data_IF_897356715044
#
_entry.id   IF_897356715044
#
_cell.length_a   1.000
_cell.length_b   1.000
_cell.length_c   1.000
_cell.angle_alpha   90.00
_cell.angle_beta   90.00
_cell.angle_gamma   90.00
#
_symmetry.space_group_name_H-M   'P 1'
#
loop_
_entity.id
_entity.type
_entity.pdbx_description
1 polymer ?
#
# COMPACT_ATOMS: atom_id res chain seq x y z
N UNK A 1 3.84 -29.92 4.81
CA UNK A 1 2.47 -29.30 4.50
C UNK A 1 2.55 -28.44 3.56
N UNK A 2 1.58 -28.09 2.46
CA UNK A 2 1.57 -26.86 2.00
C UNK A 2 1.28 -25.00 2.20
N UNK A 3 2.56 -24.53 2.11
CA UNK A 3 2.16 -23.14 2.75
C UNK A 3 0.67 -22.49 2.06
N UNK A 4 -0.16 -21.94 3.05
CA UNK A 4 -1.10 -21.34 2.54
C UNK A 4 -0.80 -19.91 1.76
N UNK A 5 -1.36 -20.13 0.23
CA UNK A 5 -1.30 -19.14 -0.90
C UNK A 5 -2.19 -18.02 -0.77
N UNK A 6 -1.99 -17.05 0.22
CA UNK A 6 -2.21 -15.61 0.09
C UNK A 6 -2.42 -14.92 -1.46
N UNK A 7 -3.71 -14.04 -2.50
CA UNK A 7 -3.58 -13.28 -3.60
C UNK A 7 -2.10 -12.39 -2.61
N UNK A 8 -1.45 -11.79 -3.58
CA UNK A 8 -0.38 -10.58 -3.48
C UNK A 8 -0.49 -9.39 -4.04
N UNK A 9 0.42 -8.03 -3.87
CA UNK A 9 0.29 -7.11 -4.04
C UNK A 9 1.55 -6.67 -4.38
N UNK A 10 2.31 -6.00 -5.84
CA UNK A 10 3.73 -5.34 -5.57
C UNK A 10 3.93 -3.87 -4.93
N UNK A 11 4.74 -3.54 -3.77
CA UNK A 11 5.12 -2.22 -3.74
C UNK A 11 6.11 -1.89 -4.00
N UNK A 12 6.40 -0.45 -3.61
CA UNK A 12 7.91 -0.01 -3.79
C UNK A 12 8.03 0.90 -3.25
N UNK A 13 8.77 1.63 -2.96
CA UNK A 13 9.45 3.56 -2.93
C UNK A 13 9.29 4.14 -3.83
N UNK A 14 8.78 5.26 -4.12
CA UNK A 14 9.09 6.08 -5.54
C UNK A 14 10.16 6.63 -5.07
N UNK A 15 10.81 7.06 -6.11
CA UNK A 15 12.49 7.62 -5.23
C UNK A 15 12.17 9.12 -5.70
N UNK A 16 10.73 10.02 -6.38
CA UNK A 16 10.66 11.29 -6.39
C UNK A 16 10.98 12.02 -4.82
N UNK A 17 9.74 11.58 -4.48
CA UNK A 17 9.25 12.19 -2.72
C UNK A 17 9.69 10.77 -1.81
N UNK A 18 10.00 9.43 -1.91
CA UNK A 18 9.91 8.83 -0.86
C UNK A 18 8.33 7.66 -0.68
N UNK A 19 7.84 8.27 -1.26
CA UNK A 19 6.56 7.37 -1.20
C UNK A 19 6.28 5.79 -1.47
N UNK A 20 5.37 5.40 -0.47
CA UNK A 20 4.82 4.19 -0.32
C UNK A 20 3.80 4.29 -1.74
N UNK A 21 4.39 3.63 -2.45
CA UNK A 21 3.51 3.36 -4.25
C UNK A 21 3.09 1.74 -4.19
N UNK A 22 2.15 1.22 -5.15
CA UNK A 22 1.82 0.22 -5.37
C UNK A 22 1.18 0.22 -7.14
N UNK A 23 1.56 -1.54 -7.52
CA UNK A 23 1.50 -1.10 -8.46
C UNK A 23 -0.29 -1.63 -9.25
N UNK A 24 -0.48 -0.61 -10.35
CA UNK A 24 -1.61 -0.39 -10.39
C UNK A 24 -2.18 -1.73 -11.59
N UNK A 25 -3.67 -1.87 -11.89
CA UNK A 25 -3.60 -2.89 -12.68
C UNK A 25 -2.99 -2.96 -14.73
N UNK A 26 -2.65 -0.80 -14.80
CA UNK A 26 -2.19 -0.17 -16.14
C UNK A 26 -0.45 -0.09 -16.37
N UNK A 27 -0.12 -1.30 -15.02
CA UNK A 27 1.44 -1.14 -14.94
C UNK A 27 1.97 -0.03 -14.36
N UNK A 28 1.05 1.48 -14.30
CA UNK A 28 1.26 2.38 -12.82
C UNK A 28 1.98 2.09 -11.69
N UNK A 29 1.85 3.17 -10.63
CA UNK A 29 2.43 3.23 -9.65
C UNK A 29 1.35 3.96 -9.22
N UNK A 30 0.64 3.76 -8.25
CA UNK A 30 -0.59 4.21 -7.29
C UNK A 30 0.28 5.01 -5.68
N UNK A 31 0.01 5.96 -5.15
CA UNK A 31 0.07 5.80 -4.02
C UNK A 31 -1.36 5.35 -3.11
N UNK A 32 -2.21 5.37 -3.86
CA UNK A 32 -3.71 4.89 -3.09
C UNK A 32 -3.84 3.05 -3.23
N UNK A 33 -3.41 2.40 -1.63
CA UNK A 33 -4.28 1.13 -1.75
C UNK A 33 -4.87 0.28 -2.21
N UNK A 34 -5.91 0.66 -2.21
CA UNK A 34 -7.02 0.50 -3.06
C UNK A 34 -6.97 0.22 -4.91
N UNK A 35 -6.01 1.07 -5.02
CA UNK A 35 -5.66 0.86 -7.07
C UNK A 35 -5.08 -0.20 -7.44
N UNK A 36 -4.05 -0.76 -6.16
CA UNK A 36 -3.31 -1.76 -6.26
C UNK A 36 -3.53 -2.74 -7.13
N UNK A 37 -3.24 -3.68 -7.61
CA UNK A 37 -3.64 -5.03 -8.65
C UNK A 37 -3.15 -6.04 -7.66
N UNK A 38 -4.13 -7.10 -7.46
CA UNK A 38 -4.24 -8.03 -6.94
C UNK A 38 -3.93 -9.63 -7.38
N UNK A 39 -3.10 -10.05 -7.21
CA UNK A 39 -2.50 -11.55 -7.99
C UNK A 39 -3.10 -12.32 -7.06
N UNK A 40 -3.73 -13.14 -7.78
CA UNK A 40 -4.11 -14.26 -6.62
C UNK A 40 -3.86 -15.68 -7.54
N UNK A 41 -3.15 -15.54 -8.43
CA UNK A 41 -2.02 -16.58 -9.50
C UNK A 41 -1.07 -16.10 -9.15
N UNK A 42 0.42 -17.43 -8.27
CA UNK A 42 1.38 -16.78 -8.18
C UNK A 42 2.50 -16.13 -9.35
N UNK A 43 2.11 -17.10 -10.30
CA UNK A 43 3.20 -16.90 -11.38
C UNK A 43 2.85 -15.50 -12.18
N UNK A 44 0.80 -15.21 -12.21
CA UNK A 44 1.17 -13.50 -12.59
C UNK A 44 2.06 -12.41 -11.55
N UNK A 45 1.71 -12.94 -10.25
CA UNK A 45 2.47 -12.02 -9.55
C UNK A 45 3.89 -11.82 -9.88
N UNK A 46 4.99 -13.24 -9.68
CA UNK A 46 6.12 -13.38 -10.12
C UNK A 46 6.16 -12.33 -11.80
N UNK A 47 5.21 -12.54 -12.65
CA UNK A 47 5.81 -11.69 -13.70
C UNK A 47 5.35 -10.09 -13.59
N UNK A 48 4.53 -10.07 -13.04
CA UNK A 48 4.51 -8.35 -12.58
C UNK A 48 5.84 -7.64 -11.87
N UNK A 49 6.20 -8.52 -10.98
CA UNK A 49 7.84 -8.32 -9.92
C UNK A 49 8.52 -7.94 -11.59
N UNK A 50 8.71 -9.10 -12.08
CA UNK A 50 10.17 -8.77 -12.86
C UNK A 50 9.44 -8.08 -14.15
N UNK A 51 8.69 -7.40 -14.57
CA UNK A 51 8.20 -6.12 -15.00
C UNK A 51 8.44 -5.00 -14.44
N UNK A 52 8.52 -5.33 -13.17
CA UNK A 52 8.65 -3.99 -12.49
C UNK A 52 10.37 -3.95 -12.34
N UNK A 53 10.99 -4.14 -12.46
CA UNK A 53 12.30 -4.30 -12.62
C UNK A 53 12.73 -3.14 -13.59
N UNK A 54 12.20 -3.21 -15.10
CA UNK A 54 12.44 -2.12 -15.53
C UNK A 54 12.17 -0.28 -14.89
N UNK A 55 11.15 -0.30 -13.79
CA UNK A 55 11.33 1.19 -13.28
C UNK A 55 12.33 0.96 -12.53
N UNK A 56 12.84 0.24 -12.01
CA UNK A 56 13.78 -0.17 -10.92
C UNK A 56 15.12 1.00 -11.85
N UNK A 57 15.27 -0.31 -12.57
CA UNK A 57 16.59 0.13 -13.44
C UNK A 57 16.26 1.47 -14.23
N UNK A 58 14.89 2.02 -14.16
CA UNK A 58 15.03 3.24 -14.93
C UNK A 58 15.06 4.72 -13.81
N UNK A 59 15.30 4.32 -12.38
CA UNK A 59 15.51 4.77 -10.95
C UNK A 59 13.84 5.66 -10.59
N UNK A 60 12.92 4.69 -10.97
CA UNK A 60 11.37 5.51 -10.58
C UNK A 60 11.17 5.00 -9.11
N UNK A 61 11.80 3.89 -9.26
CA UNK A 61 11.12 3.10 -7.81
C UNK A 61 12.60 2.42 -7.36
N UNK A 62 12.52 1.93 -5.67
CA UNK A 62 13.41 1.46 -5.12
C UNK A 62 12.76 0.32 -4.24
N UNK A 63 13.28 -0.74 -3.73
CA UNK A 63 12.51 -1.98 -2.81
C UNK A 63 11.57 -2.51 -3.46
N UNK A 64 11.52 -2.63 -4.73
CA UNK A 64 9.87 -3.69 -5.31
C UNK A 64 9.95 -5.17 -4.69
N UNK A 65 8.90 -5.27 -4.12
CA UNK A 65 8.63 -6.33 -3.57
C UNK A 65 7.58 -7.14 -3.63
N UNK A 66 6.83 -8.24 -3.52
CA UNK A 66 5.09 -8.78 -3.59
C UNK A 66 5.05 -8.94 -1.76
N UNK A 67 4.20 -8.76 -1.13
CA UNK A 67 3.43 -9.27 -0.08
C UNK A 67 2.52 -9.67 -0.01
N UNK A 68 1.88 -10.89 0.67
CA UNK A 68 0.62 -10.89 0.99
C UNK A 68 -0.80 -10.22 1.94
N UNK A 69 -1.87 -9.90 0.69
CA UNK A 69 -3.10 -9.35 0.86
C UNK A 69 -3.94 -10.14 1.41
N UNK A 70 -4.85 -9.75 2.00
CA UNK A 70 -6.02 -10.93 2.44
C UNK A 70 -7.51 -9.47 2.41
N UNK A 71 -8.30 -10.19 2.03
CA UNK A 71 -10.00 -9.22 1.15
C UNK A 71 -10.30 -9.27 2.85
N UNK A 72 -10.82 -8.72 3.27
CA UNK A 72 -12.18 -8.11 4.44
C UNK A 72 -13.58 -7.69 3.70
N UNK A 73 -14.50 -7.14 4.57
CA UNK A 73 -15.90 -6.74 4.01
C UNK A 73 -15.98 -5.28 3.31
N UNK A 74 -14.76 -4.68 3.45
CA UNK A 74 -14.19 -3.15 2.88
C UNK A 74 -13.72 -3.46 1.60
N UNK A 75 -12.79 -4.46 1.86
CA UNK A 75 -11.90 -4.37 0.22
C UNK A 75 -10.65 -5.32 0.85
N UNK A 76 -9.62 -5.09 0.38
CA UNK A 76 -7.98 -5.60 0.36
C UNK A 76 -7.92 -5.37 1.34
N UNK A 77 -6.66 -5.77 2.40
CA UNK A 77 -5.85 -5.00 3.30
C UNK A 77 -4.62 -5.58 3.58
N UNK A 78 -3.23 -4.99 3.59
CA UNK A 78 -2.01 -5.85 3.89
C UNK A 78 -1.98 -7.05 4.62
N UNK A 79 -1.94 -8.24 4.99
CA UNK A 79 -1.56 -9.30 6.07
C UNK A 79 -0.47 -8.51 7.05
N UNK A 80 0.60 -7.82 6.57
CA UNK A 80 2.02 -7.54 7.29
C UNK A 80 1.77 -6.66 8.05
N UNK A 81 1.56 -6.83 9.15
CA UNK A 81 1.61 -5.47 10.54
C UNK A 81 2.85 -4.19 9.67
N UNK A 82 3.75 -4.67 9.43
CA UNK A 82 4.84 -3.40 8.17
C UNK A 82 4.03 -2.68 7.22
N UNK A 83 3.37 -3.53 6.65
CA UNK A 83 2.72 -2.86 5.36
C UNK A 83 1.50 -2.11 5.62
N UNK A 84 0.58 -2.54 6.72
CA UNK A 84 -0.41 -2.08 7.19
C UNK A 84 0.39 -0.82 7.63
N UNK A 85 1.30 -0.42 8.27
CA UNK A 85 2.12 0.74 8.88
C UNK A 85 2.02 1.90 7.39
N UNK A 86 3.35 1.14 6.58
CA UNK A 86 3.31 1.63 5.25
C UNK A 86 2.11 2.60 4.47
N UNK A 87 1.02 1.88 4.74
CA UNK A 87 -0.01 2.14 4.15
C UNK A 87 -0.79 3.38 4.10
N UNK A 88 -1.00 3.38 5.91
CA UNK A 88 -1.37 4.42 6.94
C UNK A 88 -0.35 4.96 7.20
N UNK A 89 0.90 4.80 7.34
CA UNK A 89 1.62 6.25 7.77
C UNK A 89 2.51 6.11 9.10
N UNK A 90 2.62 7.30 9.92
CA UNK A 90 3.78 6.90 11.13
C UNK A 90 2.67 6.67 12.33
N UNK A 91 2.89 6.00 13.08
CA UNK A 91 1.79 5.24 14.03
C UNK A 91 2.01 6.43 15.57
N UNK A 92 3.18 7.31 15.46
CA UNK A 92 3.41 8.31 16.76
C UNK A 92 3.05 9.54 16.36
N UNK A 93 3.11 10.03 15.23
CA UNK A 93 2.77 11.20 14.64
C UNK A 93 1.30 11.13 13.21
N UNK A 94 0.72 10.96 13.76
CA UNK A 94 -0.78 10.90 12.64
C UNK A 94 -0.77 12.01 12.16
N UNK A 95 -0.61 12.97 12.32
CA UNK A 95 -0.43 14.28 11.67
C UNK A 95 0.45 14.46 10.23
N UNK A 96 1.68 13.40 10.41
CA UNK A 96 2.53 13.90 9.53
C UNK A 96 2.56 12.90 8.31
N UNK A 97 2.11 12.11 8.26
CA UNK A 97 1.83 10.68 7.36
C UNK A 97 0.48 10.52 6.35
N UNK A 98 0.27 9.76 5.69
CA UNK A 98 -1.16 9.38 4.65
C UNK A 98 -2.47 9.99 5.61
N UNK A 99 -2.75 9.91 6.80
CA UNK A 99 -3.31 9.93 7.57
C UNK A 99 -3.99 11.31 8.22
N UNK A 100 -2.58 12.03 7.72
CA UNK A 100 -2.84 13.56 8.27
C UNK A 100 -3.81 14.51 7.72
N UNK A 101 -4.43 14.20 6.29
CA UNK A 101 -5.70 14.84 5.83
C UNK A 101 -6.61 14.35 5.66
N UNK A 102 -6.89 13.18 6.54
CA UNK A 102 -8.16 12.81 7.44
C UNK A 102 -8.56 12.73 8.82
N UNK A 103 -7.86 13.80 9.17
CA UNK A 103 -7.89 14.16 10.53
C UNK A 103 -8.74 15.28 11.10
N UNK A 104 -9.49 16.27 9.99
CA UNK A 104 -9.72 17.56 9.59
C UNK A 104 -11.11 17.55 9.67
N UNK A 105 -11.87 16.41 10.25
CA UNK A 105 -13.41 16.46 10.47
C UNK A 105 -13.73 16.96 12.04
N UNK A 106 -13.08 16.69 12.95
CA UNK A 106 -12.73 16.93 14.75
C UNK A 106 -13.19 18.79 14.81
N UNK A 107 -14.11 19.05 14.41
CA UNK A 107 -14.27 20.61 14.52
C UNK A 107 -14.57 20.17 16.53
N UNK A 108 -14.81 21.64 16.86
CA UNK A 108 -15.03 21.84 18.55
C UNK A 108 -16.30 21.40 18.42
N UNK A 109 -16.37 20.00 19.66
CA UNK A 109 -17.44 19.46 19.87
C UNK A 109 -18.37 20.74 20.96
N UNK A 110 -19.01 21.68 19.68
CA UNK A 110 -19.55 22.81 21.03
C UNK A 110 -20.74 22.15 22.14
N UNK A 111 -20.51 22.72 23.43
CA UNK A 111 -21.41 22.56 24.37
C UNK A 111 -21.62 21.63 25.45
N UNK A 112 -20.79 21.65 26.64
CA UNK A 112 -20.91 21.76 27.54
C UNK A 112 -21.45 22.55 28.35
N UNK A 113 -22.85 23.06 28.50
CA UNK A 113 -23.68 23.78 29.52
C UNK A 113 -25.01 23.41 28.59
N UNK A 114 -26.12 23.22 29.89
CA UNK A 114 -25.95 23.37 31.09
C UNK A 114 -26.78 21.53 31.72
#
# INVERSE_FOLDING_TARGET
MAKPTFPRVLTANRLRDGEVVYRDGAGGWSVTFADAAVFADPAAAEAALAAAEADVAARKVVAVYLFDVIEDGTGWRPRETREVIRARGPTVRSDLGKQAGNSAEHGPRAGAVA
#
